data_IF_177592616359
#
_entry.id   IF_177592616359
#
_cell.length_a   1.000
_cell.length_b   1.000
_cell.length_c   1.000
_cell.angle_alpha   90.00
_cell.angle_beta   90.00
_cell.angle_gamma   90.00
#
_symmetry.space_group_name_H-M   'P 1'
#
loop_
_entity.id
_entity.type
_entity.pdbx_description
1 polymer ?
#
# COMPACT_ATOMS: atom_id res chain seq x y z
N UNK A 1 64.21 70.08 -26.20
CA UNK A 1 63.38 71.03 -26.60
C UNK A 1 62.88 70.20 -27.94
N UNK A 2 61.42 70.22 -28.27
CA UNK A 2 60.72 69.45 -29.03
C UNK A 2 60.78 68.17 -29.13
N UNK A 3 59.59 67.39 -29.33
CA UNK A 3 57.98 67.82 -29.27
C UNK A 3 56.61 66.54 -29.47
N UNK A 4 55.73 66.87 -28.49
CA UNK A 4 54.17 66.57 -28.56
C UNK A 4 54.06 64.87 -28.74
N UNK A 5 53.10 64.14 -28.78
CA UNK A 5 51.59 64.77 -28.59
C UNK A 5 50.46 64.25 -28.12
N UNK A 6 49.59 64.01 -27.53
CA UNK A 6 48.28 63.88 -27.55
C UNK A 6 47.55 62.54 -26.99
N UNK A 7 46.79 62.47 -25.90
CA UNK A 7 45.74 62.37 -25.45
C UNK A 7 44.62 61.42 -26.08
N UNK A 8 43.47 60.83 -25.95
CA UNK A 8 42.20 60.00 -26.37
C UNK A 8 43.09 58.53 -26.36
N UNK A 9 41.92 57.42 -25.57
CA UNK A 9 41.00 57.51 -25.08
C UNK A 9 39.59 56.85 -25.58
N UNK A 10 39.77 55.58 -25.45
CA UNK A 10 38.46 53.92 -25.96
C UNK A 10 39.03 52.88 -24.84
N UNK A 11 37.79 53.00 -24.19
CA UNK A 11 36.63 52.42 -24.26
C UNK A 11 36.55 50.95 -24.77
N UNK A 12 36.18 50.04 -24.22
CA UNK A 12 35.74 48.39 -24.26
C UNK A 12 36.15 47.69 -25.15
N UNK A 13 37.13 46.64 -25.29
CA UNK A 13 37.36 45.75 -26.11
C UNK A 13 38.35 44.96 -25.31
N UNK A 14 38.00 43.64 -24.90
CA UNK A 14 38.87 42.38 -24.34
C UNK A 14 38.25 42.20 -22.94
N UNK A 15 37.21 41.70 -22.75
CA UNK A 15 36.67 40.36 -21.96
C UNK A 15 36.98 39.47 -22.25
N UNK A 16 37.89 38.90 -22.65
CA UNK A 16 38.79 37.66 -23.28
C UNK A 16 40.47 37.53 -22.60
N UNK A 17 40.86 37.13 -21.82
CA UNK A 17 42.08 36.32 -21.29
C UNK A 17 42.03 36.27 -20.11
N UNK A 18 40.70 35.36 -19.36
CA UNK A 18 41.08 34.79 -17.89
C UNK A 18 40.83 33.44 -18.28
N UNK A 19 40.91 32.88 -18.71
CA UNK A 19 40.23 31.18 -19.11
C UNK A 19 41.66 30.40 -19.38
N UNK A 20 41.33 29.05 -18.62
CA UNK A 20 42.56 28.02 -18.49
C UNK A 20 43.61 27.99 -17.88
N UNK A 21 43.17 27.80 -16.24
CA UNK A 21 44.16 27.31 -15.48
C UNK A 21 43.36 26.63 -13.95
N UNK A 22 42.40 26.13 -14.24
CA UNK A 22 41.32 25.61 -13.05
C UNK A 22 41.20 23.81 -14.18
N UNK A 23 42.22 23.22 -12.73
CA UNK A 23 42.10 21.49 -13.25
C UNK A 23 41.08 20.96 -13.12
N UNK A 24 40.72 19.87 -13.70
CA UNK A 24 40.03 18.81 -13.57
C UNK A 24 40.62 17.43 -13.34
N UNK A 25 40.65 17.71 -11.40
CA UNK A 25 40.99 15.86 -11.42
C UNK A 25 39.72 15.23 -11.69
N UNK A 26 39.38 14.51 -12.81
CA UNK A 26 38.48 13.33 -12.52
C UNK A 26 38.60 12.11 -11.19
N UNK A 27 37.80 11.77 -10.85
CA UNK A 27 37.62 10.82 -9.55
C UNK A 27 37.89 9.49 -10.63
N UNK A 28 38.67 8.53 -10.04
CA UNK A 28 38.49 6.98 -10.64
C UNK A 28 37.20 7.01 -11.24
N UNK A 29 36.40 6.24 -12.09
CA UNK A 29 35.23 5.49 -12.76
C UNK A 29 35.44 4.37 -11.48
N UNK A 30 34.26 4.42 -10.62
CA UNK A 30 33.81 3.31 -9.74
C UNK A 30 33.20 2.52 -11.17
N UNK A 31 34.20 1.60 -11.06
CA UNK A 31 33.49 -0.04 -11.59
C UNK A 31 31.96 -0.29 -10.96
N UNK A 32 31.18 -0.01 -11.43
CA UNK A 32 29.77 -0.65 -10.73
C UNK A 32 30.33 -1.83 -10.85
N UNK A 33 30.72 -2.80 -9.43
CA UNK A 33 30.81 -3.92 -9.17
C UNK A 33 29.11 -4.32 -9.28
N UNK A 34 29.16 -4.82 -10.95
CA UNK A 34 27.52 -5.60 -11.08
C UNK A 34 27.34 -6.63 -9.85
N UNK A 35 26.61 -5.97 -8.98
CA UNK A 35 25.72 -7.32 -7.88
C UNK A 35 25.66 -8.29 -8.42
N UNK A 36 25.95 -9.74 -8.75
CA UNK A 36 25.35 -10.41 -8.95
C UNK A 36 24.04 -10.89 -7.90
N UNK A 37 22.85 -10.48 -9.02
CA UNK A 37 21.69 -10.84 -7.93
C UNK A 37 21.71 -12.65 -8.11
N UNK A 38 22.08 -12.66 -7.14
CA UNK A 38 22.04 -14.62 -6.34
C UNK A 38 20.65 -14.62 -6.56
N UNK A 39 19.90 -15.46 -7.65
CA UNK A 39 18.55 -15.40 -7.76
C UNK A 39 18.39 -16.60 -6.76
N UNK A 40 17.69 -16.73 -5.47
CA UNK A 40 17.39 -17.13 -4.59
C UNK A 40 16.54 -18.19 -5.18
N UNK A 41 16.92 -19.76 -4.97
CA UNK A 41 15.89 -20.66 -5.60
C UNK A 41 14.54 -20.01 -5.28
N UNK A 42 13.57 -20.30 -5.92
CA UNK A 42 11.75 -20.57 -6.38
C UNK A 42 11.55 -20.58 -5.45
N UNK A 43 11.88 -21.59 -4.52
CA UNK A 43 11.18 -21.97 -3.32
C UNK A 43 11.33 -20.36 -2.14
N UNK A 44 12.85 -19.80 -1.89
CA UNK A 44 12.88 -18.85 -1.25
C UNK A 44 12.76 -17.50 -1.90
N UNK A 45 12.20 -17.36 -3.06
CA UNK A 45 12.00 -15.86 -3.51
C UNK A 45 10.69 -15.61 -3.46
N UNK A 46 10.70 -14.28 -2.77
CA UNK A 46 9.23 -13.77 -2.19
C UNK A 46 8.01 -13.32 -3.26
N UNK A 47 7.09 -13.69 -3.34
CA UNK A 47 6.23 -12.95 -4.34
C UNK A 47 4.90 -12.46 -3.80
N UNK A 48 4.25 -12.20 -4.58
CA UNK A 48 2.73 -11.62 -4.15
C UNK A 48 1.82 -12.57 -4.27
N UNK A 49 0.86 -12.89 -3.25
CA UNK A 49 -0.49 -13.78 -2.81
C UNK A 49 -1.24 -13.24 -2.33
N UNK A 50 -2.41 -13.90 -2.95
CA UNK A 50 -4.20 -13.25 -2.89
C UNK A 50 -4.55 -14.18 -2.36
N UNK A 51 -5.23 -13.97 -0.87
CA UNK A 51 -6.53 -14.95 -0.37
C UNK A 51 -7.67 -13.65 -0.60
N UNK A 52 -8.71 -14.59 -0.91
CA UNK A 52 -9.88 -13.64 -1.41
C UNK A 52 -10.73 -14.27 -1.03
N UNK A 53 -11.47 -13.41 -0.31
CA UNK A 53 -13.38 -14.07 0.36
C UNK A 53 -14.28 -13.06 -0.55
N UNK A 54 -15.18 -14.34 -0.88
CA UNK A 54 -15.96 -13.71 -1.97
C UNK A 54 -17.26 -13.68 -0.92
N UNK A 55 -18.18 -12.74 -0.65
CA UNK A 55 -19.01 -11.86 0.22
C UNK A 55 -20.46 -12.17 -0.51
N UNK A 56 -21.10 -12.66 0.15
CA UNK A 56 -22.55 -12.49 -0.33
C UNK A 56 -23.55 -10.86 -0.38
N UNK A 57 -23.38 -10.81 -1.42
CA UNK A 57 -24.41 -9.90 -1.67
C UNK A 57 -25.25 -9.32 -2.58
N UNK A 58 -26.73 -9.62 -2.06
CA UNK A 58 -27.79 -9.67 -2.44
C UNK A 58 -28.13 -8.45 -3.65
N UNK A 59 -28.98 -9.15 -4.83
CA UNK A 59 -28.97 -7.67 -5.84
C UNK A 59 -30.17 -6.35 -5.44
N UNK A 60 -29.90 -5.56 -5.51
CA UNK A 60 -30.88 -4.31 -5.25
C UNK A 60 -30.23 -4.01 -3.64
N UNK A 61 -29.35 -4.75 -3.02
CA UNK A 61 -29.24 -3.96 -1.49
C UNK A 61 -27.34 -3.44 -1.75
N UNK A 62 -27.11 -2.84 -0.39
CA UNK A 62 -26.36 -1.84 -0.47
C UNK A 62 -25.14 -2.89 0.00
N UNK A 63 -23.93 -2.83 -0.14
CA UNK A 63 -23.14 -4.21 0.06
C UNK A 63 -22.48 -3.92 1.79
N UNK A 64 -22.81 -4.88 2.97
CA UNK A 64 -22.53 -4.92 3.61
C UNK A 64 -20.68 -5.00 4.20
N UNK A 65 -20.62 -4.36 5.23
CA UNK A 65 -18.53 -4.51 5.42
C UNK A 65 -18.62 -4.72 6.37
N UNK A 66 -19.14 -5.03 7.37
CA UNK A 66 -18.57 -5.33 8.65
C UNK A 66 -18.03 -6.55 8.96
N UNK A 67 -18.68 -7.35 7.92
CA UNK A 67 -17.74 -8.83 7.45
C UNK A 67 -16.28 -8.76 6.83
N UNK A 68 -15.45 -7.64 6.74
CA UNK A 68 -14.42 -7.30 6.25
C UNK A 68 -13.81 -7.25 7.76
N UNK A 69 -13.96 -6.50 8.63
CA UNK A 69 -14.11 -6.01 9.85
C UNK A 69 -13.59 -7.56 10.31
N UNK A 70 -14.61 -8.15 10.66
CA UNK A 70 -14.37 -9.75 11.31
C UNK A 70 -13.58 -10.02 10.57
N UNK A 71 -13.12 -10.41 9.15
CA UNK A 71 -12.40 -11.13 8.82
C UNK A 71 -10.95 -10.62 9.36
N UNK A 72 -10.47 -9.14 8.96
CA UNK A 72 -9.75 -8.64 9.27
C UNK A 72 -8.88 -8.86 10.76
N UNK A 73 -9.77 -8.95 11.83
CA UNK A 73 -9.61 -8.99 13.24
C UNK A 73 -9.18 -10.53 13.60
N UNK A 74 -10.19 -10.76 13.08
CA UNK A 74 -10.72 -12.47 13.76
C UNK A 74 -9.91 -13.41 13.11
N UNK A 75 -9.57 -13.07 11.88
CA UNK A 75 -9.26 -14.11 10.91
C UNK A 75 -7.80 -13.88 10.45
N UNK A 76 -7.79 -12.68 10.06
CA UNK A 76 -6.34 -12.27 9.84
C UNK A 76 -5.03 -11.83 10.27
N UNK A 77 -5.83 -11.45 11.68
CA UNK A 77 -4.50 -10.80 12.40
C UNK A 77 -4.16 -11.53 13.10
N UNK A 78 -4.70 -13.15 13.94
CA UNK A 78 -3.59 -13.68 13.98
C UNK A 78 -2.95 -14.28 13.06
N UNK A 79 -3.13 -14.15 12.09
CA UNK A 79 -2.40 -14.72 10.53
C UNK A 79 -0.85 -13.74 10.76
N UNK A 80 -1.33 -12.16 10.51
CA UNK A 80 0.03 -11.45 10.88
C UNK A 80 0.66 -11.48 11.98
N UNK A 81 -0.08 -11.51 13.06
CA UNK A 81 0.83 -11.67 14.43
C UNK A 81 2.00 -13.05 14.23
N UNK A 82 1.28 -14.30 14.25
CA UNK A 82 2.68 -15.44 13.86
C UNK A 82 3.11 -15.62 13.03
N UNK A 83 3.17 -14.56 12.14
CA UNK A 83 3.91 -14.70 10.73
C UNK A 83 4.85 -13.45 10.52
N UNK A 84 4.70 -12.45 11.28
CA UNK A 84 4.79 -10.88 11.75
C UNK A 84 6.54 -10.45 10.83
N UNK A 85 7.42 -11.95 11.26
CA UNK A 85 8.48 -12.11 10.81
C UNK A 85 9.19 -12.03 9.46
N UNK A 86 7.99 -12.50 8.63
CA UNK A 86 7.94 -13.58 7.29
C UNK A 86 7.00 -12.68 6.57
N UNK A 87 6.17 -12.20 6.68
CA UNK A 87 5.21 -11.20 6.31
C UNK A 87 5.81 -9.60 6.45
N UNK A 88 6.49 -9.74 5.53
CA UNK A 88 6.60 -7.72 5.61
C UNK A 88 5.87 -6.49 4.92
N UNK A 89 5.48 -7.45 3.51
CA UNK A 89 4.49 -6.38 3.21
C UNK A 89 3.64 -7.03 2.91
N UNK A 90 2.30 -6.09 3.52
CA UNK A 90 0.66 -6.85 3.18
C UNK A 90 -0.48 -6.04 3.25
N UNK A 91 -1.58 -6.02 2.46
CA UNK A 91 -2.86 -4.93 2.43
C UNK A 91 -3.72 -5.57 2.60
N UNK A 92 -4.95 -4.97 2.86
CA UNK A 92 -6.25 -5.38 3.34
C UNK A 92 -6.83 -4.47 0.95
N UNK A 93 -7.30 -4.97 0.81
CA UNK A 93 -8.43 -4.83 -0.38
C UNK A 93 -10.05 -5.06 -0.32
N UNK A 94 -10.62 -4.26 -0.55
CA UNK A 94 -12.20 -4.44 -0.15
C UNK A 94 -12.81 -3.78 -1.40
N UNK A 95 -13.84 -4.62 -2.41
CA UNK A 95 -14.51 -4.02 -3.57
C UNK A 95 -15.78 -4.61 -3.64
N UNK A 96 -16.62 -3.95 -4.22
CA UNK A 96 -18.05 -4.57 -4.31
C UNK A 96 -18.58 -3.59 -5.83
N UNK A 97 -18.51 -4.35 -6.52
CA UNK A 97 -18.52 -4.23 -7.96
C UNK A 97 -19.58 -5.56 -8.79
N UNK A 98 -20.38 -4.98 -9.37
CA UNK A 98 -21.52 -5.67 -9.88
C UNK A 98 -20.90 -6.87 -11.30
N UNK A 99 -19.94 -7.38 -10.97
CA UNK A 99 -19.22 -7.98 -12.27
C UNK A 99 -19.27 -9.49 -11.29
N UNK A 100 -18.39 -10.12 -12.56
CA UNK A 100 -17.88 -12.15 -11.83
C UNK A 100 -17.10 -12.05 -10.74
N UNK A 101 -16.55 -10.74 -10.48
CA UNK A 101 -15.66 -11.40 -8.91
C UNK A 101 -16.55 -10.41 -7.64
N UNK A 102 -17.72 -9.89 -7.79
CA UNK A 102 -18.67 -9.04 -6.94
C UNK A 102 -17.98 -8.84 -5.73
N UNK A 103 -18.89 -8.79 -4.39
CA UNK A 103 -18.23 -8.17 -3.25
C UNK A 103 -17.30 -9.05 -2.74
N UNK A 104 -16.17 -8.74 -2.59
CA UNK A 104 -14.77 -9.30 -1.94
C UNK A 104 -14.17 -8.69 -0.90
N UNK A 105 -13.45 -9.44 -0.09
CA UNK A 105 -12.76 -9.23 0.89
C UNK A 105 -11.00 -10.25 0.21
N UNK A 106 -9.97 -9.23 0.43
CA UNK A 106 -9.04 -9.90 -0.07
C UNK A 106 -7.57 -9.29 1.46
N UNK A 107 -6.80 -10.47 1.25
CA UNK A 107 -5.35 -10.27 2.02
C UNK A 107 -4.28 -10.41 1.04
N UNK A 108 -3.62 -9.54 0.61
CA UNK A 108 -2.66 -9.58 -0.09
C UNK A 108 -1.33 -9.67 0.26
N UNK A 109 -0.51 -10.43 0.37
CA UNK A 109 0.58 -10.54 1.13
C UNK A 109 2.39 -10.67 0.27
N UNK A 110 3.32 -10.22 0.83
CA UNK A 110 4.34 -10.87 -0.09
C UNK A 110 5.24 -11.64 1.06
N UNK A 111 5.36 -12.61 0.39
CA UNK A 111 6.19 -13.71 1.29
C UNK A 111 6.87 -14.81 0.42
N UNK A 112 7.43 -15.79 1.09
CA UNK A 112 8.53 -16.89 0.01
C UNK A 112 6.78 -18.17 0.13
N UNK A 113 6.76 -18.84 -1.12
CA UNK A 113 5.70 -19.77 -1.05
C UNK A 113 5.75 -20.95 0.00
N UNK A 114 6.86 -20.73 0.71
CA UNK A 114 6.37 -21.67 2.54
C UNK A 114 5.29 -21.53 3.16
N UNK A 115 5.81 -19.64 3.33
CA UNK A 115 4.97 -19.01 4.28
C UNK A 115 3.69 -19.29 3.90
N UNK A 116 2.92 -18.47 2.27
CA UNK A 116 1.87 -18.59 1.63
C UNK A 116 1.44 -19.96 2.34
N UNK A 117 2.12 -21.31 1.63
CA UNK A 117 1.34 -22.45 1.71
C UNK A 117 0.76 -22.48 3.12
N UNK A 118 1.80 -22.44 4.45
CA UNK A 118 1.00 -22.12 5.90
C UNK A 118 -0.11 -21.12 6.45
N UNK A 119 -0.34 -20.24 5.64
CA UNK A 119 -1.44 -18.78 5.44
C UNK A 119 -2.72 -19.57 4.72
N UNK A 120 -2.31 -20.44 3.66
CA UNK A 120 -3.56 -20.61 3.08
C UNK A 120 -4.19 -21.85 3.80
N UNK A 121 -3.06 -23.13 4.23
CA UNK A 121 -3.77 -23.95 4.81
C UNK A 121 -4.13 -23.67 6.16
N UNK A 122 -3.45 -22.60 7.71
CA UNK A 122 -4.29 -21.86 8.24
C UNK A 122 -5.67 -21.40 8.46
N UNK A 123 -5.96 -20.44 7.02
CA UNK A 123 -7.25 -19.92 6.76
C UNK A 123 -8.41 -21.00 6.51
N UNK A 124 -7.81 -22.13 4.99
CA UNK A 124 -8.69 -23.12 5.50
C UNK A 124 -9.23 -23.72 6.80
N UNK A 125 -8.23 -24.01 7.74
CA UNK A 125 -9.13 -24.69 8.61
C UNK A 125 -9.48 -23.91 9.88
N UNK A 126 -9.75 -22.36 9.53
CA UNK A 126 -10.17 -21.67 10.68
C UNK A 126 -11.94 -22.03 10.86
N UNK A 127 -12.05 -21.85 11.89
CA UNK A 127 -13.57 -21.92 12.68
C UNK A 127 -14.31 -21.32 12.05
N UNK A 128 -14.02 -20.14 12.06
CA UNK A 128 -14.60 -19.04 12.16
C UNK A 128 -15.44 -18.88 10.26
N UNK A 129 -14.38 -19.26 9.51
CA UNK A 129 -14.36 -19.13 8.19
C UNK A 129 -15.09 -19.94 7.81
N UNK A 130 -14.83 -21.64 8.50
CA UNK A 130 -15.65 -22.64 7.96
C UNK A 130 -17.25 -21.81 8.83
N UNK A 131 -17.52 -21.40 10.02
CA UNK A 131 -18.93 -20.89 10.17
C UNK A 131 -19.50 -20.24 9.22
N UNK A 132 -18.62 -19.00 8.60
CA UNK A 132 -19.02 -17.89 8.06
C UNK A 132 -19.48 -18.53 6.83
N UNK A 133 -19.05 -19.40 5.73
CA UNK A 133 -19.59 -20.19 5.27
C UNK A 133 -20.81 -21.01 5.25
N UNK A 134 -20.61 -21.79 6.42
CA UNK A 134 -22.35 -22.92 6.60
C UNK A 134 -23.33 -21.59 6.83
N UNK A 135 -23.24 -20.40 7.42
CA UNK A 135 -23.92 -19.60 7.56
C UNK A 135 -24.39 -18.29 6.18
N UNK A 136 -23.21 -18.72 4.89
CA UNK A 136 -23.91 -18.13 3.89
C UNK A 136 -23.55 -16.56 3.88
N UNK A 137 -22.37 -16.27 4.60
CA UNK A 137 -21.86 -15.36 4.50
C UNK A 137 -20.67 -14.73 3.75
N UNK A 138 -20.09 -16.14 3.78
CA UNK A 138 -19.04 -16.11 2.69
C UNK A 138 -19.36 -17.12 1.85
N UNK A 139 -19.35 -17.15 0.55
CA UNK A 139 -19.28 -17.62 -0.35
C UNK A 139 -18.61 -18.53 -0.85
N UNK A 140 -17.10 -17.97 -1.30
CA UNK A 140 -15.94 -18.75 -1.50
C UNK A 140 -14.63 -17.75 -0.83
N UNK A 141 -13.84 -18.78 -0.61
CA UNK A 141 -12.25 -18.52 -0.42
C UNK A 141 -11.75 -19.01 -1.06
N UNK A 142 -10.66 -17.92 -2.15
CA UNK A 142 -9.70 -18.40 -3.03
C UNK A 142 -8.66 -18.12 -2.75
N UNK A 143 -7.84 -18.59 -3.27
CA UNK A 143 -6.12 -18.83 -3.09
C UNK A 143 -4.93 -18.52 -4.27
N UNK A 144 -4.13 -18.14 -3.95
CA UNK A 144 -3.25 -18.44 -5.04
C UNK A 144 -2.28 -19.63 -5.13
N UNK A 145 -1.71 -20.68 -5.69
CA UNK A 145 -1.09 -21.56 -5.59
C UNK A 145 0.20 -21.30 -4.96
N UNK A 146 0.71 -21.46 -4.19
CA UNK A 146 2.36 -21.45 -3.54
C UNK A 146 3.36 -22.57 -4.69
N UNK A 147 2.90 -23.14 -5.40
CA UNK A 147 3.82 -24.26 -6.47
C UNK A 147 4.08 -23.12 -7.77
N UNK A 148 3.57 -22.04 -7.49
CA UNK A 148 3.74 -21.22 -8.91
C UNK A 148 3.81 -19.79 -8.85
N UNK A 149 4.26 -19.36 -8.20
CA UNK A 149 4.76 -18.06 -8.26
C UNK A 149 4.68 -16.90 -9.01
N UNK A 150 4.16 -15.64 -9.22
CA UNK A 150 3.52 -14.97 -10.45
C UNK A 150 4.55 -13.59 -10.27
N UNK A 151 4.36 -13.13 -9.09
CA UNK A 151 4.52 -11.49 -8.73
C UNK A 151 5.82 -11.27 -8.12
N UNK A 152 6.57 -11.30 -8.62
CA UNK A 152 8.25 -11.58 -7.76
C UNK A 152 8.25 -9.98 -7.59
N UNK A 153 8.16 -8.62 -8.31
CA UNK A 153 8.28 -7.60 -8.37
C UNK A 153 7.51 -7.26 -6.86
N UNK A 154 7.85 -6.11 -6.47
CA UNK A 154 7.44 -5.25 -5.27
C UNK A 154 6.12 -4.44 -6.00
N UNK A 155 6.92 -4.08 -6.61
CA UNK A 155 5.27 -3.15 -7.99
C UNK A 155 4.14 -3.46 -8.56
N UNK A 156 4.32 -5.45 -8.61
CA UNK A 156 3.39 -6.22 -9.95
C UNK A 156 1.91 -6.17 -9.23
N UNK A 157 1.68 -5.45 -7.78
CA UNK A 157 0.28 -5.46 -7.27
C UNK A 157 -0.30 -3.68 -7.63
N UNK A 158 0.66 -3.09 -7.63
CA UNK A 158 0.35 -1.59 -7.70
C UNK A 158 -0.72 -1.47 -9.46
N UNK A 159 -0.89 -0.01 -9.55
CA UNK A 159 -1.67 0.31 -10.77
C UNK A 159 -0.74 0.81 -11.85
N UNK A 160 -1.02 -0.22 -13.09
CA UNK A 160 0.08 -0.33 -14.42
C UNK A 160 -0.19 1.09 -14.87
N UNK A 161 -0.33 1.93 -14.72
CA UNK A 161 -0.73 3.24 -15.57
C UNK A 161 -0.03 4.18 -14.07
N UNK A 162 0.45 3.99 -13.61
CA UNK A 162 1.73 5.23 -11.77
C UNK A 162 2.96 4.75 -12.51
N UNK A 163 3.40 5.63 -12.68
CA UNK A 163 4.86 5.84 -13.25
C UNK A 163 5.85 4.97 -12.36
N UNK A 164 6.60 4.00 -12.41
CA UNK A 164 7.69 2.84 -11.85
C UNK A 164 7.61 3.09 -10.28
N UNK A 165 8.51 4.30 -10.19
CA UNK A 165 8.87 4.97 -9.12
C UNK A 165 7.54 4.68 -7.79
N UNK A 166 5.94 5.09 -8.18
CA UNK A 166 4.76 5.53 -7.34
C UNK A 166 4.29 3.48 -7.39
N UNK A 167 4.78 2.86 -8.53
CA UNK A 167 4.61 1.54 -8.25
C UNK A 167 5.65 0.47 -6.96
N UNK A 168 6.46 1.10 -7.41
CA UNK A 168 7.57 0.46 -5.83
C UNK A 168 7.10 0.99 -4.53
N UNK A 169 7.12 2.26 -4.69
CA UNK A 169 6.98 2.92 -3.19
C UNK A 169 5.53 2.76 -2.94
N UNK A 170 4.40 2.34 -3.34
CA UNK A 170 3.21 2.65 -3.03
C UNK A 170 2.69 0.92 -1.80
N UNK A 171 3.22 -0.12 -2.12
CA UNK A 171 3.59 -1.19 -1.41
C UNK A 171 3.33 -0.94 0.17
N UNK A 172 4.19 0.19 0.11
CA UNK A 172 4.77 0.44 1.81
C UNK A 172 3.51 1.36 2.28
N UNK A 173 3.51 2.39 1.32
CA UNK A 173 1.81 3.11 1.72
C UNK A 173 0.68 2.43 2.16
N UNK A 174 0.21 1.87 1.25
CA UNK A 174 -1.09 1.05 1.54
C UNK A 174 -0.83 0.00 2.82
N UNK A 175 0.04 -1.40 3.10
CA UNK A 175 0.65 -1.33 4.14
C UNK A 175 -0.04 -0.41 5.51
N UNK A 176 0.48 0.79 5.56
CA UNK A 176 0.41 1.36 6.35
C UNK A 176 -0.97 1.90 6.69
N UNK A 177 -1.56 2.43 5.79
CA UNK A 177 -2.84 2.39 5.95
C UNK A 177 -3.79 1.03 6.26
N UNK A 178 -3.30 0.26 5.76
CA UNK A 178 -4.12 -1.49 6.07
C UNK A 178 -3.90 -1.85 7.37
N UNK A 179 -2.62 -1.51 8.15
CA UNK A 179 -1.99 -1.87 9.60
C UNK A 179 -2.99 -0.46 10.10
N UNK A 180 -3.49 0.62 9.70
CA UNK A 180 -4.00 1.92 10.90
C UNK A 180 -5.50 1.05 10.88
N UNK A 181 -6.06 0.63 9.86
CA UNK A 181 -7.38 0.32 9.58
C UNK A 181 -7.59 -0.84 10.78
N UNK A 182 -6.62 -1.82 10.69
CA UNK A 182 -6.57 -3.19 11.31
C UNK A 182 -6.47 -2.85 13.13
N UNK A 183 -5.74 -1.78 13.39
CA UNK A 183 -5.67 -1.63 14.56
C UNK A 183 -6.85 -0.26 15.10
N UNK A 184 -7.48 0.56 14.13
CA UNK A 184 -8.58 1.27 14.86
C UNK A 184 -10.16 0.49 15.06
N UNK A 185 -9.90 -0.89 13.96
CA UNK A 185 -10.65 -2.00 14.40
C UNK A 185 -10.77 -2.61 15.70
N UNK A 186 -9.41 -2.81 16.07
CA UNK A 186 -9.19 -3.48 17.47
C UNK A 186 -9.17 -2.24 18.50
N UNK A 187 -9.04 -1.46 18.41
CA UNK A 187 -9.15 -0.10 19.37
C UNK A 187 -10.60 0.10 19.73
N UNK A 188 -11.49 0.54 18.92
CA UNK A 188 -12.51 0.80 18.88
C UNK A 188 -13.44 -0.56 19.45
N UNK A 189 -12.60 -2.05 19.10
CA UNK A 189 -13.54 -3.57 19.55
C UNK A 189 -12.95 -3.36 21.04
N UNK A 190 -11.94 -2.58 21.38
CA UNK A 190 -11.93 -3.14 23.23
C UNK A 190 -12.73 -2.71 23.97
N UNK A 191 -14.00 -1.75 23.57
CA UNK A 191 -15.29 -0.96 24.45
C UNK A 191 -16.18 -2.50 24.60
N UNK A 192 -16.52 -2.94 25.81
CA UNK A 192 -16.64 -3.50 27.06
C UNK A 192 -18.33 -3.51 27.16
N UNK A 193 -18.75 -2.35 26.17
CA UNK A 193 -20.68 -2.15 25.97
C UNK A 193 -20.76 -2.74 24.68
N UNK A 194 -20.14 -3.16 23.64
CA UNK A 194 -20.11 -4.14 22.30
C UNK A 194 -21.13 -5.72 22.90
N UNK A 195 -21.54 -5.88 21.69
CA UNK A 195 -22.30 -6.79 22.28
C UNK A 195 -20.99 -8.18 21.65
N UNK A 196 -21.62 -9.53 22.45
CA UNK A 196 -20.59 -10.85 22.79
C UNK A 196 -20.98 -11.35 21.63
N UNK A 197 -21.79 -11.40 20.75
CA UNK A 197 -22.62 -12.28 19.62
C UNK A 197 -21.58 -11.19 18.40
N UNK A 198 -20.69 -11.80 18.06
CA UNK A 198 -20.17 -11.16 16.70
C UNK A 198 -20.45 -10.31 15.47
N UNK A 199 -21.80 -10.98 15.26
CA UNK A 199 -21.71 -10.09 13.61
C UNK A 199 -22.16 -8.81 14.13
N UNK A 200 -23.26 -8.63 15.41
CA UNK A 200 -23.95 -7.42 15.63
C UNK A 200 -22.38 -6.73 16.39
N UNK A 201 -21.65 -7.31 17.02
CA UNK A 201 -20.22 -6.53 17.42
C UNK A 201 -19.66 -5.94 16.27
N UNK A 202 -18.80 -6.29 15.06
CA UNK A 202 -18.21 -6.19 13.94
C UNK A 202 -19.52 -5.22 13.27
N UNK A 203 -21.01 -5.07 13.34
CA UNK A 203 -21.79 -3.91 12.51
C UNK A 203 -21.79 -2.59 13.46
N UNK A 204 -21.38 -3.14 14.65
CA UNK A 204 -21.47 -1.82 15.47
C UNK A 204 -19.84 -0.95 15.86
N UNK A 205 -18.84 -2.19 15.35
CA UNK A 205 -17.22 -1.20 15.12
C UNK A 205 -17.99 -0.63 13.88
N UNK A 206 -18.37 -1.27 12.90
CA UNK A 206 -18.24 -0.62 11.25
C UNK A 206 -18.87 0.88 11.66
N UNK A 207 -20.03 1.16 12.28
CA UNK A 207 -20.62 2.33 12.39
C UNK A 207 -19.82 3.31 13.37
N UNK A 208 -19.18 2.85 14.12
CA UNK A 208 -18.14 3.89 15.01
C UNK A 208 -16.86 3.84 13.75
N UNK A 209 -16.19 3.15 13.05
CA UNK A 209 -15.26 3.23 12.29
C UNK A 209 -15.50 4.66 11.20
N UNK A 210 -16.97 4.12 10.48
CA UNK A 210 -17.40 5.37 9.78
C UNK A 210 -17.29 6.52 10.36
N UNK A 211 -18.42 6.92 10.97
CA UNK A 211 -18.23 8.15 12.27
C UNK A 211 -16.75 8.45 12.26
N UNK A 212 -16.01 8.09 13.02
CA UNK A 212 -14.56 8.50 13.09
C UNK A 212 -13.83 9.07 11.26
N UNK A 213 -13.89 7.93 10.46
CA UNK A 213 -13.29 8.37 9.39
C UNK A 213 -14.06 9.91 8.82
N UNK A 214 -15.83 9.68 8.83
CA UNK A 214 -16.25 11.06 8.40
C UNK A 214 -15.39 12.08 9.36
N UNK A 215 -15.35 11.79 10.66
CA UNK A 215 -15.36 13.34 11.65
C UNK A 215 -13.83 13.69 11.82
N UNK A 216 -13.23 12.47 11.66
CA UNK A 216 -11.78 13.04 11.53
C UNK A 216 -10.62 12.52 10.73
N UNK A 217 -10.94 11.70 9.70
CA UNK A 217 -10.24 11.38 8.19
C UNK A 217 -9.51 12.57 7.93
N UNK A 218 -10.27 13.66 7.53
CA UNK A 218 -9.72 14.78 6.79
C UNK A 218 -8.56 15.58 7.82
N UNK A 219 -8.40 15.55 9.04
CA UNK A 219 -7.72 16.34 9.52
C UNK A 219 -6.37 15.08 9.94
N UNK A 220 -6.76 13.95 10.51
CA UNK A 220 -6.01 13.01 10.82
C UNK A 220 -4.81 12.04 9.76
N UNK A 221 -5.66 12.32 8.64
CA UNK A 221 -5.07 11.75 7.41
C UNK A 221 -4.98 12.62 6.01
N UNK A 222 -5.66 13.19 5.66
CA UNK A 222 -5.34 13.97 4.46
C UNK A 222 -4.46 14.96 4.76
N UNK A 223 -4.77 15.70 5.95
CA UNK A 223 -3.93 16.79 6.46
C UNK A 223 -2.56 16.93 6.29
N UNK A 224 -2.28 15.53 7.35
CA UNK A 224 -0.95 15.27 7.40
C UNK A 224 -0.41 14.24 6.43
N UNK A 225 -0.85 14.04 5.40
CA UNK A 225 -0.69 13.23 3.89
C UNK A 225 0.02 14.04 3.49
N UNK A 226 -0.93 15.26 3.07
CA UNK A 226 -0.96 16.33 2.57
C UNK A 226 0.61 17.61 2.63
N UNK A 227 0.56 17.54 4.34
CA UNK A 227 1.72 17.89 4.82
C UNK A 227 3.36 17.33 4.86
N UNK A 228 3.63 16.21 4.24
CA UNK A 228 4.49 15.07 3.86
C UNK A 228 4.77 15.70 2.45
N UNK A 229 3.88 16.01 2.13
CA UNK A 229 4.09 16.75 0.36
C UNK A 229 4.17 18.00 0.02
N UNK A 230 4.25 18.51 1.27
CA UNK A 230 4.77 20.12 1.18
C UNK A 230 3.32 20.84 1.27
N UNK A 231 2.33 20.41 1.27
CA UNK A 231 0.61 21.33 0.89
C UNK A 231 1.06 21.38 -0.07
N UNK A 232 0.93 20.41 -1.26
CA UNK A 232 1.05 20.57 -3.14
C UNK A 232 -0.48 20.62 -3.17
N UNK A 233 -1.33 21.05 -4.30
CA UNK A 233 -2.45 21.04 -4.87
C UNK A 233 -2.58 19.74 -5.67
N UNK A 234 -3.31 18.62 -5.30
CA UNK A 234 -4.29 17.25 -6.14
C UNK A 234 -5.29 17.82 -6.78
N UNK A 235 -4.56 17.49 -7.87
CA UNK A 235 -5.77 16.81 -9.10
C UNK A 235 -6.92 16.48 -8.67
N UNK A 236 -8.15 16.46 -8.18
CA UNK A 236 -9.09 15.77 -7.86
C UNK A 236 -9.94 15.67 -9.27
N UNK A 237 -10.56 14.83 -9.52
CA UNK A 237 -11.77 14.55 -10.47
C UNK A 237 -12.85 14.71 -9.65
N UNK A 238 -13.43 15.51 -9.82
CA UNK A 238 -14.93 15.52 -9.01
C UNK A 238 -15.90 14.76 -9.60
N UNK A 239 -16.43 13.70 -8.94
CA UNK A 239 -17.88 13.25 -8.41
C UNK A 239 -18.50 13.13 -7.63
N UNK A 240 -18.90 14.79 -7.00
CA UNK A 240 -19.40 15.00 -5.51
C UNK A 240 -18.72 14.34 -4.43
N UNK A 241 -19.60 14.64 -3.16
CA UNK A 241 -18.86 15.46 -1.88
C UNK A 241 -17.26 15.26 -1.38
N UNK A 242 -16.82 15.79 -1.56
CA UNK A 242 -15.27 16.26 -0.08
C UNK A 242 -15.80 17.19 1.06
N UNK A 243 -15.45 17.34 2.23
CA UNK A 243 -15.42 18.19 3.40
C UNK A 243 -14.36 18.09 3.98
N UNK A 244 -13.04 18.75 4.53
CA UNK A 244 -12.64 18.82 5.71
C UNK A 244 -12.69 18.74 6.94
#
# INVERSE_FOLDING_TARGET
MRVSVVRFGWIWVLVLTVGVLSGCAAPPAAMSERVETTTAPANEAESWWYLRFRLTWPEGEEPLWWPDLLLADRVIGPVLDAERNTILLWRFHRRAARDGAGRQFSFIFRATPLTAARVNARIAADPLVIRLREEGVIQTVGYDDPGHPQRLGIGDTSDKNWSPEMQVAWPYFIMGVSQLWLELIREIGKNQRWSKEPLARYAAIERALDAMWRDEGGHALLHHLSAVFGYRELTVTRQELMRF
#
